data_IF_734600314927
#
_entry.id   IF_734600314927
#
_cell.length_a   1.000
_cell.length_b   1.000
_cell.length_c   1.000
_cell.angle_alpha   90.00
_cell.angle_beta   90.00
_cell.angle_gamma   90.00
#
_symmetry.space_group_name_H-M   'P 1'
#
loop_
_entity.id
_entity.type
_entity.pdbx_description
1 polymer ?
#
# COMPACT_ATOMS: atom_id res chain seq x y z
N UNK A 1 7.33 -9.49 -0.39
CA UNK A 1 8.69 -10.33 0.71
C UNK A 1 8.63 -9.68 1.85
N UNK A 2 9.04 -10.07 2.91
CA UNK A 2 8.97 -9.03 4.36
C UNK A 2 10.50 -8.43 4.02
N UNK A 3 10.61 -7.12 4.69
CA UNK A 3 11.42 -6.68 5.17
C UNK A 3 12.54 -7.64 5.65
N UNK A 4 13.52 -8.12 5.24
CA UNK A 4 14.65 -8.65 6.16
C UNK A 4 15.57 -8.11 6.75
N UNK A 5 15.10 -7.79 7.97
CA UNK A 5 16.00 -7.15 8.94
C UNK A 5 17.06 -8.43 9.58
N UNK A 6 18.47 -7.78 9.14
CA UNK A 6 19.50 -9.08 9.10
C UNK A 6 20.09 -9.37 10.26
N UNK A 7 19.72 -8.11 11.27
CA UNK A 7 20.22 -8.10 12.43
C UNK A 7 18.95 -9.21 13.70
N UNK A 8 17.90 -8.73 13.01
CA UNK A 8 17.28 -9.52 14.02
C UNK A 8 17.35 -11.08 14.54
N UNK A 9 18.10 -11.57 13.15
CA UNK A 9 18.34 -13.27 12.97
C UNK A 9 19.92 -13.10 14.07
N UNK A 10 20.46 -12.31 14.35
CA UNK A 10 21.88 -12.36 14.95
C UNK A 10 21.82 -13.22 16.41
N UNK A 11 21.13 -12.26 17.19
CA UNK A 11 20.73 -12.22 18.85
C UNK A 11 19.11 -13.04 19.27
N UNK A 12 19.20 -14.01 19.82
CA UNK A 12 17.86 -13.97 20.76
C UNK A 12 17.54 -13.46 21.57
N UNK A 13 17.14 -12.01 21.72
CA UNK A 13 16.98 -10.77 22.92
C UNK A 13 16.08 -11.37 23.91
N UNK A 14 16.30 -11.28 24.92
CA UNK A 14 16.28 -11.11 26.50
C UNK A 14 16.05 -9.91 27.13
N UNK A 15 15.96 -9.78 28.37
CA UNK A 15 15.62 -8.43 29.34
C UNK A 15 15.24 -7.11 28.70
N UNK A 16 15.90 -6.33 28.45
CA UNK A 16 15.59 -4.87 27.72
C UNK A 16 15.83 -4.79 26.79
N UNK A 17 16.67 -6.10 26.25
CA UNK A 17 16.64 -5.97 24.03
C UNK A 17 15.24 -6.59 23.86
N UNK A 18 14.90 -7.02 24.98
CA UNK A 18 13.76 -8.08 24.03
C UNK A 18 12.61 -6.85 24.43
N UNK A 19 12.21 -6.17 25.51
CA UNK A 19 11.40 -5.60 25.75
C UNK A 19 11.50 -4.04 24.84
N UNK A 20 12.31 -3.58 24.40
CA UNK A 20 12.10 -2.86 23.15
C UNK A 20 11.55 -2.99 21.88
N UNK A 21 12.04 -4.73 21.30
CA UNK A 21 11.01 -5.51 20.46
C UNK A 21 9.65 -5.76 20.70
N UNK A 22 9.12 -6.47 21.93
CA UNK A 22 7.82 -7.14 21.92
C UNK A 22 6.49 -5.62 22.35
N UNK A 23 7.47 -4.37 22.34
CA UNK A 23 6.66 -3.00 22.90
C UNK A 23 6.02 -2.99 21.47
N UNK A 24 6.88 -3.01 20.45
CA UNK A 24 6.19 -2.36 18.75
C UNK A 24 4.58 -2.86 18.53
N UNK A 25 4.49 -1.81 18.47
CA UNK A 25 2.78 -1.82 17.72
C UNK A 25 2.41 -2.84 17.10
N UNK A 26 3.36 -3.43 15.84
CA UNK A 26 3.00 -4.50 15.47
C UNK A 26 2.97 -5.85 15.85
N UNK A 27 3.64 -5.86 17.23
CA UNK A 27 3.23 -7.36 18.43
C UNK A 27 2.51 -7.15 19.18
N UNK A 28 1.29 -7.57 18.94
CA UNK A 28 -0.15 -7.93 19.50
C UNK A 28 -0.26 -8.53 20.81
N UNK A 29 -1.20 -8.30 21.50
CA UNK A 29 -1.38 -8.67 22.87
C UNK A 29 -1.79 -10.53 22.79
N UNK A 30 -2.23 -10.66 21.39
CA UNK A 30 -2.32 -11.67 21.15
C UNK A 30 -1.01 -12.87 20.83
N UNK A 31 -0.32 -12.13 20.09
CA UNK A 31 0.99 -12.88 19.66
C UNK A 31 1.44 -13.20 21.06
N UNK A 32 1.90 -12.30 21.74
CA UNK A 32 2.36 -12.42 22.99
C UNK A 32 1.73 -13.79 23.86
N UNK A 33 0.13 -13.93 23.86
CA UNK A 33 -0.69 -14.70 24.94
C UNK A 33 0.01 -16.37 24.46
N UNK A 34 -0.08 -16.18 22.82
CA UNK A 34 0.53 -17.32 22.29
C UNK A 34 1.38 -18.00 22.90
N UNK A 35 2.46 -17.18 22.78
CA UNK A 35 3.85 -17.72 23.86
C UNK A 35 3.46 -18.01 24.87
N UNK A 36 3.18 -17.09 25.76
CA UNK A 36 2.79 -17.43 27.18
C UNK A 36 1.89 -18.80 27.52
N UNK A 37 0.92 -18.44 26.49
CA UNK A 37 0.60 -20.36 26.78
C UNK A 37 0.99 -21.23 26.32
N UNK A 38 1.73 -21.70 25.35
CA UNK A 38 2.58 -22.75 25.15
C UNK A 38 3.38 -23.00 26.55
N UNK A 39 4.24 -21.94 27.11
CA UNK A 39 4.54 -22.45 28.31
C UNK A 39 3.85 -22.77 29.63
N UNK A 40 2.36 -22.78 29.50
CA UNK A 40 1.71 -22.68 30.68
C UNK A 40 1.57 -21.76 31.47
N UNK A 41 2.11 -20.31 30.79
CA UNK A 41 2.00 -19.28 31.86
C UNK A 41 0.49 -18.43 31.44
N UNK A 42 -0.79 -18.26 32.48
CA UNK A 42 -1.78 -17.66 31.88
C UNK A 42 -1.34 -16.44 32.73
N UNK A 43 -2.07 -15.14 31.67
CA UNK A 43 -1.92 -14.26 32.83
C UNK A 43 -3.65 -13.32 32.95
N UNK A 44 -4.01 -13.14 33.56
CA UNK A 44 -5.53 -12.75 33.84
C UNK A 44 -5.41 -11.50 33.12
N UNK A 45 -4.61 -9.93 33.18
CA UNK A 45 -4.90 -9.09 32.75
C UNK A 45 -3.62 -8.54 30.87
N UNK A 46 -4.65 -8.98 30.32
CA UNK A 46 -3.69 -9.14 28.93
C UNK A 46 -3.35 -7.79 27.81
N UNK A 47 -2.83 -6.45 29.14
CA UNK A 47 -2.41 -5.37 28.54
C UNK A 47 -0.68 -5.73 28.66
N UNK A 48 -0.35 -5.14 27.75
CA UNK A 48 1.08 -5.24 27.19
C UNK A 48 1.88 -4.47 28.39
N UNK A 49 1.47 -3.51 29.60
CA UNK A 49 2.44 -3.31 30.58
C UNK A 49 2.34 -4.10 32.02
N UNK A 50 1.40 -5.25 31.55
CA UNK A 50 1.73 -6.44 32.41
C UNK A 50 2.41 -7.67 31.56
N UNK A 51 1.94 -7.95 30.39
CA UNK A 51 2.59 -9.17 29.39
C UNK A 51 4.31 -9.22 29.04
N UNK A 52 4.64 -7.90 28.97
CA UNK A 52 6.20 -7.04 28.46
C UNK A 52 6.67 -7.64 29.50
N UNK A 53 7.12 -6.93 30.66
CA UNK A 53 7.65 -7.56 32.19
C UNK A 53 7.81 -8.74 32.28
N UNK A 54 6.60 -9.75 32.15
CA UNK A 54 6.66 -11.09 32.13
C UNK A 54 7.73 -11.78 31.17
N UNK A 55 7.40 -11.40 30.11
CA UNK A 55 8.18 -11.41 28.94
C UNK A 55 9.64 -11.80 29.18
N UNK A 56 9.85 -10.62 29.05
CA UNK A 56 11.52 -9.79 29.77
C UNK A 56 12.31 -10.60 30.90
N UNK A 57 11.53 -11.60 31.27
CA UNK A 57 11.87 -12.30 32.23
C UNK A 57 12.06 -13.83 32.14
N UNK A 58 11.77 -13.97 30.78
CA UNK A 58 12.01 -15.50 29.89
C UNK A 58 12.89 -15.21 28.98
N UNK A 59 13.52 -16.52 28.69
CA UNK A 59 14.23 -16.60 27.74
C UNK A 59 13.92 -17.48 26.98
N UNK A 60 13.44 -16.79 26.00
CA UNK A 60 12.94 -17.55 24.60
C UNK A 60 13.79 -18.69 24.19
N UNK A 61 12.76 -19.47 23.29
CA UNK A 61 13.84 -20.22 22.87
C UNK A 61 13.80 -19.89 21.25
N UNK A 62 14.60 -20.30 20.04
CA UNK A 62 14.45 -19.63 19.23
C UNK A 62 13.28 -20.19 18.35
N UNK A 63 12.43 -21.19 18.23
CA UNK A 63 11.15 -21.35 17.66
C UNK A 63 9.79 -20.56 18.10
N UNK A 64 10.17 -19.80 19.79
CA UNK A 64 9.34 -19.09 20.29
C UNK A 64 9.72 -17.76 20.15
N UNK A 65 10.95 -17.23 19.49
CA UNK A 65 10.96 -16.01 19.33
C UNK A 65 10.65 -15.42 17.68
N UNK A 66 10.94 -16.53 16.88
CA UNK A 66 10.52 -16.44 15.52
C UNK A 66 8.96 -16.37 15.36
N UNK A 67 8.21 -16.95 16.26
CA UNK A 67 6.78 -16.56 16.52
C UNK A 67 6.19 -15.26 16.30
N UNK A 68 7.35 -14.55 17.49
CA UNK A 68 6.76 -13.03 17.72
C UNK A 68 7.21 -12.30 16.71
N UNK A 69 8.84 -12.70 16.25
CA UNK A 69 9.65 -12.38 14.52
C UNK A 69 8.41 -11.84 13.25
N UNK A 70 7.93 -13.35 13.26
CA UNK A 70 7.19 -13.49 11.54
C UNK A 70 6.04 -12.45 11.92
N UNK A 71 5.50 -11.98 13.19
CA UNK A 71 4.48 -11.14 13.99
C UNK A 71 4.60 -9.41 13.43
N UNK A 72 5.83 -9.46 13.76
CA UNK A 72 6.36 -8.38 13.67
C UNK A 72 6.59 -7.62 12.38
N UNK A 73 7.36 -8.88 11.51
CA UNK A 73 7.36 -8.47 9.87
C UNK A 73 6.45 -8.37 9.04
N UNK A 74 5.18 -9.19 9.41
CA UNK A 74 3.92 -9.27 8.14
C UNK A 74 3.86 -7.95 8.44
N UNK A 75 3.29 -7.28 9.44
CA UNK A 75 2.40 -6.10 9.63
C UNK A 75 3.45 -4.79 9.34
N UNK A 76 4.65 -4.45 9.59
CA UNK A 76 5.55 -3.34 8.91
C UNK A 76 5.57 -3.02 7.33
N UNK A 77 5.36 -3.95 6.82
CA UNK A 77 5.71 -4.71 5.10
C UNK A 77 4.78 -4.62 4.05
N UNK A 78 3.47 -4.04 4.75
CA UNK A 78 2.40 -4.28 3.48
C UNK A 78 2.93 -3.69 1.86
N UNK A 79 2.94 -4.50 0.93
CA UNK A 79 2.96 -3.85 -0.24
C UNK A 79 2.42 -2.70 -0.94
N UNK A 80 2.39 -1.75 -1.38
CA UNK A 80 1.45 -0.38 -1.23
C UNK A 80 2.03 -0.02 -2.95
N UNK A 81 0.50 -0.03 -3.90
CA UNK A 81 0.45 -0.05 -5.02
C UNK A 81 -0.29 1.41 -5.39
N UNK A 82 0.22 1.61 -6.54
CA UNK A 82 -0.43 2.83 -7.09
C UNK A 82 0.01 2.53 -8.84
N UNK A 83 -0.65 3.20 -10.13
CA UNK A 83 -0.53 3.48 -11.46
C UNK A 83 -0.76 4.25 -11.76
N UNK A 84 -0.39 4.85 -12.70
CA UNK A 84 -0.27 5.93 -13.53
C UNK A 84 -0.76 5.84 -15.29
N UNK A 85 -1.77 6.01 -16.09
CA UNK A 85 -2.63 6.46 -17.36
C UNK A 85 -0.88 6.82 -18.03
N UNK A 86 -0.28 6.35 -19.39
CA UNK A 86 0.62 6.63 -19.93
C UNK A 86 0.24 6.32 -21.56
N UNK A 87 1.04 7.25 -22.64
CA UNK A 87 -0.39 7.27 -23.50
C UNK A 87 1.04 6.69 -24.52
N UNK A 88 1.28 5.82 -25.61
CA UNK A 88 2.78 5.40 -26.70
C UNK A 88 2.06 5.64 -27.74
N UNK A 89 3.52 6.14 -28.31
CA UNK A 89 3.42 6.68 -29.87
C UNK A 89 2.85 4.53 -30.42
N UNK A 90 2.21 4.85 -32.10
CA UNK A 90 1.92 4.01 -32.64
C UNK A 90 2.95 3.23 -33.04
N UNK A 91 2.47 1.52 -32.51
CA UNK A 91 3.52 0.37 -32.72
C UNK A 91 5.17 1.17 -31.63
N UNK A 92 4.72 1.42 -30.70
CA UNK A 92 6.18 1.98 -30.01
C UNK A 92 6.09 0.41 -29.11
N UNK A 93 7.58 0.02 -29.29
CA UNK A 93 8.21 -1.04 -28.71
C UNK A 93 8.97 -0.30 -27.19
N UNK A 94 8.54 -1.00 -26.37
CA UNK A 94 8.68 -0.53 -25.15
C UNK A 94 10.12 -1.47 -24.22
N UNK A 95 10.06 -2.86 -24.77
CA UNK A 95 11.04 -3.24 -24.58
C UNK A 95 12.41 -3.31 -25.86
N UNK A 96 13.40 -2.91 -25.21
CA UNK A 96 14.81 -2.69 -26.25
C UNK A 96 15.86 -2.73 -25.14
N UNK A 97 16.93 -3.41 -26.03
CA UNK A 97 17.96 -3.10 -25.15
C UNK A 97 18.74 -2.43 -24.45
N UNK A 98 18.29 -1.27 -24.97
CA UNK A 98 19.36 0.10 -25.05
C UNK A 98 18.62 0.49 -23.47
N UNK A 99 17.60 0.36 -23.24
CA UNK A 99 16.38 0.89 -22.36
C UNK A 99 16.55 -0.33 -20.63
N UNK A 100 17.02 -1.27 -21.06
CA UNK A 100 17.32 -2.44 -19.93
C UNK A 100 17.74 -1.57 -18.24
N UNK A 101 18.97 -1.43 -18.79
CA UNK A 101 19.40 -0.45 -17.10
C UNK A 101 19.03 1.09 -17.12
N UNK A 102 19.13 1.35 -15.92
CA UNK A 102 18.83 2.64 -15.54
C UNK A 102 19.25 3.23 -14.91
N UNK A 103 20.39 4.13 -15.31
CA UNK A 103 21.39 4.69 -14.35
C UNK A 103 21.24 5.77 -13.16
N UNK A 104 21.28 5.19 -12.01
CA UNK A 104 20.56 5.65 -10.80
C UNK A 104 21.78 6.05 -9.43
N UNK A 105 22.86 5.88 -9.75
CA UNK A 105 24.04 5.40 -9.09
C UNK A 105 23.86 7.56 -8.10
N UNK A 106 24.01 8.81 -9.08
CA UNK A 106 24.01 9.48 -8.69
C UNK A 106 22.40 10.26 -7.55
N UNK A 107 21.71 9.72 -8.09
CA UNK A 107 20.43 9.86 -7.01
C UNK A 107 20.44 9.00 -5.81
N UNK A 108 20.78 7.88 -5.80
CA UNK A 108 21.49 7.32 -4.90
C UNK A 108 21.91 7.68 -3.76
N UNK A 109 23.14 8.27 -3.78
CA UNK A 109 24.38 8.89 -3.41
C UNK A 109 23.57 10.05 -2.73
N UNK A 110 22.87 11.45 -3.73
CA UNK A 110 22.56 12.20 -3.46
C UNK A 110 21.55 12.47 -2.51
N UNK A 111 20.25 11.28 -2.25
CA UNK A 111 18.53 11.45 -1.76
C UNK A 111 18.77 10.62 -0.93
N UNK A 112 19.35 8.92 -1.00
CA UNK A 112 19.12 7.71 -0.64
C UNK A 112 20.77 7.77 0.44
N UNK A 113 21.32 8.40 0.83
CA UNK A 113 22.77 8.46 2.09
C UNK A 113 22.49 7.20 2.67
N UNK A 114 21.81 6.72 3.00
CA UNK A 114 21.82 5.69 4.13
C UNK A 114 21.37 4.18 3.38
N UNK A 115 20.76 4.63 2.07
CA UNK A 115 20.97 3.27 1.47
C UNK A 115 21.52 2.29 0.33
N UNK A 116 21.73 1.10 -0.02
CA UNK A 116 22.26 0.70 -1.28
C UNK A 116 21.64 -0.39 -2.07
N UNK A 117 21.99 0.18 -2.89
CA UNK A 117 20.98 -0.78 -4.18
C UNK A 117 21.67 -2.35 -4.10
N UNK A 118 21.02 -3.00 -3.85
CA UNK A 118 21.56 -4.84 -3.43
C UNK A 118 21.84 -5.11 -5.08
N UNK A 119 21.18 -5.02 -5.97
CA UNK A 119 21.44 -5.06 -7.55
C UNK A 119 21.13 -4.49 -8.27
N UNK A 120 21.67 -3.75 -9.43
CA UNK A 120 21.34 -3.03 -10.78
C UNK A 120 20.02 -2.91 -11.09
N UNK A 121 19.14 -1.98 -10.91
CA UNK A 121 18.06 -2.17 -11.87
C UNK A 121 17.79 -2.70 -13.53
N UNK A 122 17.08 -3.38 -13.43
CA UNK A 122 16.99 -3.82 -15.22
C UNK A 122 15.94 -4.77 -15.22
N UNK A 123 15.49 -3.92 -16.05
CA UNK A 123 13.64 -4.17 -17.34
C UNK A 123 13.99 -5.84 -17.66
N UNK A 124 12.76 -6.56 -17.22
CA UNK A 124 12.72 -7.46 -17.94
C UNK A 124 11.31 -7.82 -18.79
N UNK A 125 10.89 -9.00 -19.37
CA UNK A 125 9.68 -9.15 -20.12
C UNK A 125 9.32 -9.43 -18.59
N UNK A 126 7.89 -9.09 -18.51
CA UNK A 126 6.73 -9.99 -17.83
C UNK A 126 5.77 -11.10 -18.24
N UNK A 127 6.02 -11.91 -18.45
CA UNK A 127 5.32 -13.01 -18.73
C UNK A 127 5.66 -13.61 -20.53
N UNK A 128 7.29 -13.24 -20.64
CA UNK A 128 7.54 -13.07 -21.91
C UNK A 128 6.55 -11.81 -23.24
N UNK A 129 5.80 -11.32 -22.48
CA UNK A 129 4.94 -10.13 -22.79
C UNK A 129 6.40 -8.78 -23.64
N UNK A 130 6.41 -8.66 -24.31
CA UNK A 130 7.02 -7.59 -25.32
C UNK A 130 6.59 -6.04 -24.98
N UNK A 131 5.28 -6.05 -24.67
CA UNK A 131 4.62 -4.94 -24.30
C UNK A 131 4.31 -5.04 -22.96
N UNK A 132 5.23 -5.62 -21.83
CA UNK A 132 4.36 -5.69 -20.28
C UNK A 132 5.94 -6.14 -19.58
N UNK A 133 6.95 -4.59 -19.67
CA UNK A 133 8.36 -4.93 -18.89
C UNK A 133 8.36 -4.33 -17.05
N UNK A 134 9.23 -5.40 -16.21
CA UNK A 134 9.19 -5.25 -15.07
C UNK A 134 10.47 -4.72 -14.63
N UNK A 135 11.13 -3.98 -14.20
CA UNK A 135 12.04 -4.05 -13.34
C UNK A 135 11.67 -4.10 -11.80
N UNK A 136 12.17 -4.91 -10.96
CA UNK A 136 12.46 -5.20 -9.57
C UNK A 136 13.59 -5.06 -8.91
N UNK A 137 13.56 -4.33 -7.60
CA UNK A 137 14.76 -4.12 -7.11
C UNK A 137 15.01 -3.90 -5.62
N UNK A 138 15.75 -4.25 -4.62
CA UNK A 138 15.58 -4.13 -3.64
C UNK A 138 16.65 -2.82 -3.02
N UNK A 139 16.17 -2.57 -2.24
CA UNK A 139 17.10 -1.07 -1.13
C UNK A 139 17.23 -2.19 0.23
N UNK A 140 19.05 -2.06 0.19
CA UNK A 140 19.21 -1.71 1.72
C UNK A 140 19.56 -0.69 2.41
N UNK A 141 18.65 -0.29 3.40
CA UNK A 141 18.71 0.71 4.47
C UNK A 141 19.70 0.21 5.39
N UNK A 142 20.87 0.97 5.48
CA UNK A 142 21.36 0.83 7.30
C UNK A 142 21.63 2.18 7.94
N UNK A 143 20.83 2.24 9.29
CA UNK A 143 20.70 3.39 9.81
C UNK A 143 21.18 2.79 11.54
N UNK A 144 22.34 3.14 11.70
CA UNK A 144 22.66 3.37 13.21
C UNK A 144 22.04 3.85 14.35
N UNK A 145 20.99 4.70 14.30
CA UNK A 145 19.96 5.35 14.92
C UNK A 145 18.97 4.25 15.57
N UNK A 146 18.93 3.20 14.53
CA UNK A 146 17.55 2.70 15.02
C UNK A 146 17.95 1.55 16.02
N UNK A 147 17.20 0.56 16.61
CA UNK A 147 17.09 -0.08 17.70
C UNK A 147 17.55 -1.46 16.97
N UNK A 148 18.68 -2.67 17.82
CA UNK A 148 19.30 -3.51 17.48
C UNK A 148 18.34 -4.40 16.10
N UNK A 149 17.24 -4.30 16.10
CA UNK A 149 16.57 -5.22 15.30
C UNK A 149 16.19 -4.50 13.96
N UNK A 150 16.28 -3.21 13.61
CA UNK A 150 16.18 -2.33 12.23
C UNK A 150 17.17 -1.90 12.11
N UNK A 151 18.40 -1.64 12.86
CA UNK A 151 19.71 -1.28 11.82
C UNK A 151 19.84 -1.33 10.55
N UNK A 152 19.99 -2.50 9.91
CA UNK A 152 19.65 -3.02 8.58
C UNK A 152 18.27 -3.84 8.23
N UNK A 153 17.63 -2.83 6.68
CA UNK A 153 16.30 -3.32 6.29
C UNK A 153 16.58 -3.61 5.07
N UNK A 154 15.85 -4.45 4.26
CA UNK A 154 15.62 -4.80 2.95
C UNK A 154 14.40 -4.35 2.32
N UNK A 155 14.25 -3.23 1.88
CA UNK A 155 12.83 -2.96 0.99
C UNK A 155 12.77 -3.05 -0.42
N UNK A 156 11.75 -3.69 -0.57
CA UNK A 156 11.39 -3.90 -1.96
C UNK A 156 10.91 -3.20 -2.67
N UNK A 157 10.87 -3.13 -4.18
CA UNK A 157 10.14 -2.06 -5.11
C UNK A 157 10.26 -3.19 -6.61
N UNK A 158 8.68 -2.10 -7.04
CA UNK A 158 9.02 -2.71 -8.40
C UNK A 158 8.23 -1.40 -9.33
N UNK A 159 8.30 -1.20 -10.59
CA UNK A 159 8.02 -0.71 -11.99
C UNK A 159 8.23 -1.12 -13.06
N UNK A 160 6.85 -1.19 -13.54
CA UNK A 160 6.39 -2.04 -14.72
C UNK A 160 5.79 -0.90 -15.83
N UNK A 161 6.50 -1.13 -16.32
CA UNK A 161 5.69 -0.56 -18.27
C UNK A 161 4.66 -1.24 -19.00
N UNK A 162 3.24 -1.26 -19.22
CA UNK A 162 2.49 -1.32 -19.77
C UNK A 162 2.28 -1.43 -20.80
N UNK A 163 1.99 -1.43 -22.24
CA UNK A 163 1.58 -0.91 -23.45
C UNK A 163 0.23 -1.84 -24.07
N UNK A 164 -1.04 -1.27 -23.98
CA UNK A 164 -2.30 -1.91 -24.34
C UNK A 164 -2.49 -1.23 -25.58
N UNK A 165 -1.83 -1.23 -26.53
CA UNK A 165 -2.41 -0.92 -28.08
C UNK A 165 -2.08 0.74 -28.00
N UNK A 166 -1.30 1.19 -27.48
CA UNK A 166 -1.14 2.18 -27.62
C UNK A 166 -1.42 3.44 -26.33
N UNK A 167 -2.55 2.77 -25.72
CA UNK A 167 -2.89 3.28 -24.61
C UNK A 167 -2.71 2.11 -23.21
N UNK A 168 -1.26 2.73 -22.38
CA UNK A 168 -1.02 2.06 -21.50
C UNK A 168 -1.03 2.52 -19.69
N UNK A 169 0.03 1.73 -18.94
CA UNK A 169 -0.07 2.53 -17.63
C UNK A 169 1.60 1.84 -16.90
N UNK A 170 1.93 2.71 -16.45
CA UNK A 170 3.35 2.54 -15.31
C UNK A 170 2.54 2.09 -13.98
N UNK A 171 2.93 0.89 -13.27
CA UNK A 171 2.58 0.71 -12.06
C UNK A 171 3.78 0.27 -11.36
N UNK A 172 3.65 0.90 -9.89
CA UNK A 172 4.65 1.12 -8.75
C UNK A 172 4.22 0.47 -7.74
N UNK A 173 4.75 -0.36 -7.30
CA UNK A 173 5.31 -1.06 -6.15
C UNK A 173 6.31 -1.31 -5.47
N UNK A 174 5.50 -0.69 -4.10
CA UNK A 174 6.61 -0.12 -2.77
C UNK A 174 6.46 -0.75 -1.49
N UNK A 175 7.49 -1.01 -0.65
CA UNK A 175 7.52 -1.45 0.60
C UNK A 175 7.71 -0.32 1.76
N UNK A 176 7.90 0.76 1.11
CA UNK A 176 9.02 1.35 2.26
C UNK A 176 9.02 3.03 1.02
N UNK A 177 9.43 4.33 1.74
CA UNK A 177 9.44 5.63 1.28
C UNK A 177 10.25 5.61 0.21
N UNK A 178 11.50 4.79 0.33
CA UNK A 178 12.81 5.02 -0.35
C UNK A 178 12.63 4.01 -2.00
N UNK A 179 12.17 3.25 -1.22
CA UNK A 179 11.76 2.77 -2.66
C UNK A 179 10.62 3.27 -3.55
N UNK A 180 9.72 3.82 -2.87
CA UNK A 180 8.75 4.45 -3.71
C UNK A 180 9.73 5.77 -4.25
N UNK A 181 10.68 6.40 -3.90
CA UNK A 181 11.58 7.67 -4.02
C UNK A 181 12.20 7.18 -5.51
N UNK A 182 12.53 5.85 -5.39
CA UNK A 182 13.64 5.28 -6.20
C UNK A 182 12.75 5.20 -7.36
N UNK A 183 11.76 4.63 -7.33
CA UNK A 183 10.71 3.84 -8.35
C UNK A 183 10.11 5.21 -9.08
N UNK A 184 10.22 6.31 -8.69
CA UNK A 184 9.83 7.71 -9.19
C UNK A 184 10.61 7.93 -9.62
N UNK A 185 12.17 8.16 -9.39
CA UNK A 185 13.23 8.50 -10.26
C UNK A 185 13.91 7.29 -11.37
N UNK A 186 13.35 5.83 -11.30
CA UNK A 186 13.01 5.41 -12.26
C UNK A 186 12.41 5.73 -13.55
N UNK A 187 11.01 6.25 -13.06
CA UNK A 187 10.39 6.23 -14.02
C UNK A 187 10.37 7.54 -14.23
N UNK A 188 11.03 8.47 -14.03
CA UNK A 188 11.21 9.82 -14.63
C UNK A 188 12.59 9.51 -15.82
N UNK A 189 13.58 9.01 -15.02
CA UNK A 189 14.85 8.57 -16.18
C UNK A 189 14.33 7.83 -17.60
N UNK A 190 13.67 6.78 -17.22
CA UNK A 190 12.57 6.12 -18.41
C UNK A 190 11.98 6.42 -19.18
N UNK A 191 11.25 7.64 -18.39
CA UNK A 191 10.17 8.41 -19.42
C UNK A 191 10.97 9.51 -20.57
N UNK A 192 11.84 9.58 -19.98
CA UNK A 192 12.85 10.67 -20.25
C UNK A 192 13.33 9.81 -21.76
N UNK A 193 14.10 8.91 -21.66
CA UNK A 193 14.68 8.32 -22.42
C UNK A 193 13.88 7.35 -23.55
N UNK A 194 12.56 7.07 -23.46
CA UNK A 194 11.15 7.21 -24.30
C UNK A 194 11.15 8.10 -25.35
N UNK A 195 11.08 9.51 -24.30
CA UNK A 195 10.60 10.66 -25.09
C UNK A 195 11.67 10.97 -26.26
N UNK A 196 13.17 10.63 -26.10
CA UNK A 196 14.61 10.97 -26.51
C UNK A 196 14.39 10.24 -27.77
N UNK A 197 13.66 8.93 -27.62
CA UNK A 197 13.44 7.76 -28.99
C UNK A 197 12.34 7.99 -29.37
N UNK A 198 11.58 8.88 -28.98
CA UNK A 198 9.87 9.10 -29.57
C UNK A 198 9.20 7.75 -29.32
N UNK A 199 9.38 6.66 -28.37
CA UNK A 199 8.33 5.79 -27.97
C UNK A 199 7.08 6.19 -27.09
N UNK A 200 7.62 7.24 -26.22
CA UNK A 200 6.22 8.09 -25.95
C UNK A 200 6.33 9.68 -26.52
N UNK A 201 4.98 10.48 -26.70
CA UNK A 201 5.58 11.85 -27.23
C UNK A 201 5.52 12.90 -26.82
N UNK A 202 6.54 13.97 -26.84
CA UNK A 202 7.22 14.96 -26.12
C UNK A 202 6.46 15.34 -25.03
N UNK A 203 5.14 15.42 -25.27
CA UNK A 203 3.89 16.47 -24.11
C UNK A 203 3.21 15.26 -23.52
N UNK A 204 3.43 14.05 -23.71
CA UNK A 204 2.86 13.20 -22.52
C UNK A 204 3.42 13.06 -21.14
N UNK A 205 2.49 13.21 -20.04
CA UNK A 205 3.19 12.89 -18.83
C UNK A 205 2.07 11.60 -18.17
N UNK A 206 2.82 10.86 -17.36
CA UNK A 206 2.17 9.61 -17.18
C UNK A 206 1.14 10.42 -15.94
N UNK A 207 0.21 10.29 -16.39
CA UNK A 207 -1.20 10.90 -15.33
C UNK A 207 -1.53 10.23 -14.01
N UNK A 208 -1.54 11.00 -13.01
CA UNK A 208 -1.79 10.74 -11.57
C UNK A 208 -2.89 10.81 -11.68
N UNK A 209 -3.55 9.98 -10.34
CA UNK A 209 -4.73 10.13 -9.94
C UNK A 209 -5.06 11.21 -8.57
N UNK A 210 -4.84 12.25 -8.45
CA UNK A 210 -4.44 13.13 -7.56
C UNK A 210 -5.74 13.96 -6.66
N UNK A 211 -5.73 14.11 -5.62
CA UNK A 211 -6.72 14.39 -4.78
C UNK A 211 -7.15 15.68 -4.96
N UNK A 212 -7.09 16.14 -5.88
CA UNK A 212 -7.47 17.68 -6.37
C UNK A 212 -7.90 17.49 -7.50
N UNK A 213 -8.44 16.41 -8.27
CA UNK A 213 -9.26 16.17 -9.36
C UNK A 213 -10.60 15.89 -9.16
N UNK A 214 -11.11 15.93 -7.91
CA UNK A 214 -11.96 15.87 -7.46
C UNK A 214 -12.40 16.69 -6.24
N UNK A 215 -13.75 16.71 -6.57
CA UNK A 215 -14.82 17.96 -5.03
C UNK A 215 -14.94 16.89 -4.31
N UNK A 216 -15.40 17.43 -3.26
CA UNK A 216 -15.35 16.52 -1.82
C UNK A 216 -16.65 15.74 -2.20
N UNK A 217 -17.58 16.45 -2.61
CA UNK A 217 -18.87 14.98 -2.92
C UNK A 217 -18.88 14.32 -4.13
N UNK A 218 -17.80 14.47 -5.44
CA UNK A 218 -17.21 13.59 -5.99
C UNK A 218 -16.04 12.74 -5.61
N UNK A 219 -15.50 12.84 -4.54
CA UNK A 219 -14.58 12.17 -3.58
C UNK A 219 -15.14 10.73 -3.35
N UNK A 220 -17.05 11.30 -2.42
CA UNK A 220 -17.26 9.97 -1.94
C UNK A 220 -18.39 9.29 -2.63
N UNK A 221 -18.17 9.89 -4.49
CA UNK A 221 -19.24 9.14 -5.62
C UNK A 221 -17.75 8.29 -5.62
N UNK A 222 -16.74 8.62 -6.01
CA UNK A 222 -15.71 7.36 -6.26
C UNK A 222 -14.60 6.56 -5.35
N UNK A 223 -15.08 6.86 -4.33
CA UNK A 223 -15.04 5.90 -3.26
C UNK A 223 -16.24 4.40 -2.96
N UNK A 224 -17.50 4.88 -3.13
CA UNK A 224 -18.38 4.38 -3.78
C UNK A 224 -18.42 3.29 -5.01
N UNK A 225 -17.69 4.01 -5.92
CA UNK A 225 -18.05 3.35 -6.93
C UNK A 225 -16.64 1.98 -7.20
N UNK A 226 -15.78 1.98 -6.52
CA UNK A 226 -14.50 1.40 -5.92
C UNK A 226 -15.13 0.23 -5.25
N UNK A 227 -16.10 0.49 -4.42
CA UNK A 227 -16.81 -1.11 -3.35
C UNK A 227 -17.73 -1.50 -4.13
N UNK A 228 -18.85 -0.82 -5.03
CA UNK A 228 -20.02 -1.34 -6.15
C UNK A 228 -20.07 -1.51 -6.99
N UNK A 229 -18.96 -1.02 -8.01
CA UNK A 229 -19.03 -1.01 -9.50
C UNK A 229 -17.94 -1.52 -10.10
N UNK A 230 -17.34 -2.05 -9.72
CA UNK A 230 -16.03 -2.94 -10.09
C UNK A 230 -16.66 -4.11 -11.29
N UNK A 231 -15.25 -4.16 -12.10
CA UNK A 231 -15.62 -4.84 -13.20
C UNK A 231 -15.10 -6.04 -13.35
N UNK A 232 -15.31 -6.75 -12.49
CA UNK A 232 -14.44 -8.53 -12.64
C UNK A 232 -15.51 -9.53 -11.62
N UNK A 233 -14.73 -10.62 -11.61
CA UNK A 233 -15.38 -11.49 -11.19
C UNK A 233 -15.06 -12.48 -9.57
N UNK A 234 -13.74 -11.52 -9.20
CA UNK A 234 -12.63 -11.78 -8.35
C UNK A 234 -13.16 -10.93 -6.97
N UNK A 235 -13.57 -10.11 -7.53
CA UNK A 235 -13.85 -9.30 -5.70
C UNK A 235 -15.15 -8.71 -5.59
N UNK A 236 -15.94 -8.83 -4.73
CA UNK A 236 -17.36 -8.49 -4.42
C UNK A 236 -16.89 -8.11 -3.01
N UNK A 237 -17.50 -6.78 -2.65
CA UNK A 237 -17.37 -5.79 -1.47
C UNK A 237 -18.50 -6.41 -0.21
N UNK A 238 -18.17 -6.70 0.41
CA UNK A 238 -18.84 -7.21 1.85
C UNK A 238 -18.95 -5.74 2.38
N UNK A 239 -18.39 -4.79 2.37
CA UNK A 239 -18.52 -4.52 4.10
C UNK A 239 -17.47 -3.04 3.72
N UNK A 240 -17.63 -1.87 4.37
CA UNK A 240 -16.48 -0.97 4.66
C UNK A 240 -16.16 -0.70 6.19
N UNK A 241 -14.83 -1.33 6.68
CA UNK A 241 -14.35 -1.58 8.29
C UNK A 241 -14.57 0.16 8.76
N UNK A 242 -13.60 0.66 8.11
CA UNK A 242 -13.06 1.94 8.30
C UNK A 242 -13.19 3.17 7.81
N UNK A 243 -13.04 4.34 7.68
CA UNK A 243 -13.11 5.55 7.01
C UNK A 243 -12.09 6.98 7.49
N UNK A 244 -11.56 7.62 7.08
CA UNK A 244 -10.70 8.29 7.18
C UNK A 244 -11.49 9.62 7.06
N UNK A 245 -12.08 10.73 8.04
CA UNK A 245 -12.49 12.15 7.27
C UNK A 245 -12.35 12.98 8.28
N UNK A 246 -12.92 13.94 7.92
CA UNK A 246 -12.49 15.52 8.42
C UNK A 246 -13.88 16.31 8.00
N UNK A 247 -14.02 17.37 8.54
CA UNK A 247 -14.96 18.59 7.89
C UNK A 247 -14.25 19.52 7.20
N UNK A 248 -14.92 19.85 6.02
CA UNK A 248 -13.92 20.78 5.30
C UNK A 248 -13.71 22.25 5.95
N UNK A 249 -12.27 22.60 5.59
CA UNK A 249 -12.41 24.13 6.68
C UNK A 249 -12.60 24.97 5.80
N UNK A 250 -13.52 26.21 6.83
CA UNK A 250 -13.50 27.17 6.41
C UNK A 250 -15.29 27.45 5.98
N UNK A 251 -15.86 26.02 6.19
CA UNK A 251 -17.23 25.47 4.91
C UNK A 251 -17.98 25.88 6.62
N UNK A 252 -19.27 25.93 6.56
CA UNK A 252 -20.45 26.17 7.62
C UNK A 252 -20.78 24.59 7.38
N UNK A 253 -20.86 24.34 8.13
CA UNK A 253 -21.67 22.23 8.73
C UNK A 253 -23.03 22.58 8.91
N UNK A 254 -23.38 21.50 8.18
CA UNK A 254 -24.85 21.15 8.33
C UNK A 254 -24.95 20.63 9.85
N UNK A 255 -26.54 21.09 10.62
CA UNK A 255 -26.85 20.90 11.99
C UNK A 255 -26.24 19.38 12.32
N UNK A 256 -26.48 18.75 11.64
CA UNK A 256 -25.84 16.98 11.68
C UNK A 256 -24.93 16.85 12.48
N UNK A 257 -23.92 17.43 11.14
CA UNK A 257 -22.18 17.40 11.83
C UNK A 257 -22.01 18.87 11.96
N UNK A 258 -22.19 19.41 12.53
CA UNK A 258 -22.00 21.19 13.18
C UNK A 258 -20.73 20.84 14.73
N UNK A 259 -21.05 19.43 15.18
CA UNK A 259 -20.20 18.85 16.60
C UNK A 259 -18.41 18.91 15.97
N UNK A 260 -18.38 18.89 14.90
CA UNK A 260 -17.38 18.44 13.76
C UNK A 260 -16.38 19.67 13.76
N UNK A 261 -16.86 20.63 13.76
CA UNK A 261 -16.06 21.80 13.37
C UNK A 261 -14.96 22.33 13.82
N UNK A 262 -14.15 21.16 15.05
CA UNK A 262 -12.92 21.48 15.36
C UNK A 262 -12.22 19.85 15.47
N UNK A 263 -12.58 19.00 14.89
CA UNK A 263 -12.20 17.94 14.29
C UNK A 263 -11.02 18.01 13.21
N UNK A 264 -9.70 17.56 13.73
CA UNK A 264 -8.43 17.33 12.83
C UNK A 264 -8.15 16.51 11.97
N UNK A 265 -9.21 15.53 12.28
CA UNK A 265 -9.24 13.68 11.97
C UNK A 265 -10.28 13.01 12.40
N UNK A 266 -11.01 12.15 11.88
CA UNK A 266 -11.73 11.28 12.57
C UNK A 266 -11.29 9.84 11.87
N UNK A 267 -11.31 9.11 12.85
CA UNK A 267 -11.30 7.78 12.65
C UNK A 267 -12.33 7.03 12.82
N UNK A 268 -13.63 6.44 11.72
CA UNK A 268 -14.61 5.43 12.28
C UNK A 268 -14.25 4.49 12.07
N UNK A 269 -14.39 3.64 12.70
CA UNK A 269 -14.36 1.98 12.55
C UNK A 269 -15.61 1.45 12.89
N UNK A 270 -16.13 0.48 12.75
CA UNK A 270 -17.33 -0.21 12.43
C UNK A 270 -17.84 -1.31 11.59
N UNK A 271 -19.33 -1.57 11.14
CA UNK A 271 -19.46 -2.46 10.58
C UNK A 271 -20.72 -2.09 9.77
N UNK A 272 -20.89 -2.08 8.33
CA UNK A 272 -21.57 -1.50 7.36
C UNK A 272 -21.56 0.31 6.89
N UNK A 273 -20.26 0.79 7.39
CA UNK A 273 -19.99 2.01 7.44
C UNK A 273 -20.54 2.51 5.81
N UNK A 274 -20.92 1.80 5.27
CA UNK A 274 -21.44 2.46 3.64
C UNK A 274 -23.04 3.09 4.26
N UNK A 275 -23.37 2.68 4.95
CA UNK A 275 -24.78 2.68 5.47
C UNK A 275 -25.15 3.85 6.41
N UNK A 276 -23.76 4.26 6.85
CA UNK A 276 -23.73 5.24 7.54
C UNK A 276 -24.27 6.70 7.27
N UNK A 277 -24.98 8.19 7.97
CA UNK A 277 -25.41 8.94 7.31
C UNK A 277 -24.31 9.73 6.46
N UNK A 278 -22.96 9.62 7.01
CA UNK A 278 -21.57 10.34 6.48
C UNK A 278 -21.47 9.57 5.11
N UNK A 279 -21.95 8.63 5.01
CA UNK A 279 -21.76 7.95 3.43
C UNK A 279 -23.02 7.97 2.60
N UNK A 280 -23.77 7.59 3.09
CA UNK A 280 -25.80 7.80 2.16
C UNK A 280 -25.81 9.21 2.14
N UNK A 281 -26.08 10.15 3.25
CA UNK A 281 -26.83 11.33 2.88
C UNK A 281 -25.63 12.55 1.97
N UNK A 282 -25.75 12.24 1.04
CA UNK A 282 -25.26 13.47 -0.23
C UNK A 282 -25.31 14.58 0.51
N UNK A 283 -25.91 15.13 1.44
CA UNK A 283 -25.83 16.70 2.16
C UNK A 283 -24.92 16.65 2.56
N UNK A 284 -24.56 16.19 3.25
CA UNK A 284 -23.22 16.14 4.16
C UNK A 284 -21.47 16.35 3.23
N UNK A 285 -22.07 15.52 2.55
CA UNK A 285 -20.61 15.19 1.27
C UNK A 285 -20.01 16.39 0.41
N UNK A 286 -20.38 17.31 0.87
CA UNK A 286 -19.38 18.80 0.31
C UNK A 286 -19.03 19.35 1.12
N UNK A 287 -19.43 19.01 2.77
CA UNK A 287 -18.41 19.49 4.05
C UNK A 287 -17.51 18.79 4.40
N UNK A 288 -17.31 17.45 3.74
CA UNK A 288 -16.47 16.50 4.38
C UNK A 288 -15.79 16.41 3.46
N UNK A 289 -14.31 15.79 3.92
CA UNK A 289 -13.13 15.69 3.20
C UNK A 289 -13.13 14.08 3.57
N UNK A 290 -13.38 13.47 2.67
CA UNK A 290 -13.13 11.86 2.77
C UNK A 290 -11.67 11.41 1.63
N UNK A 291 -10.83 11.17 2.59
CA UNK A 291 -8.77 10.48 2.03
C UNK A 291 -8.86 8.72 2.01
N UNK A 292 -9.58 7.93 2.68
CA UNK A 292 -9.15 6.31 2.87
C UNK A 292 -10.79 5.74 3.24
N UNK A 293 -10.55 4.80 2.45
CA UNK A 293 -11.87 3.45 2.78
C UNK A 293 -11.22 2.78 3.78
N UNK A 294 -11.62 1.49 4.02
CA UNK A 294 -10.98 0.48 4.13
C UNK A 294 -12.08 -0.48 4.30
N UNK A 295 -11.87 -1.03 2.98
CA UNK A 295 -13.31 -1.89 2.20
C UNK A 295 -12.27 -3.69 2.44
N UNK A 296 -13.44 -4.41 2.76
CA UNK A 296 -13.61 -5.56 3.06
C UNK A 296 -14.50 -6.34 1.59
N UNK A 297 -13.40 -7.21 0.90
CA UNK A 297 -13.64 -7.75 0.04
C UNK A 297 -13.69 -9.30 0.02
N UNK A 298 -14.30 -9.93 0.10
CA UNK A 298 -14.45 -11.67 -0.98
C UNK A 298 -13.98 -11.82 -2.11
N UNK A 299 -12.95 -12.22 -1.92
CA UNK A 299 -12.26 -12.75 -3.02
C UNK A 299 -12.35 -14.47 -3.86
N UNK A 300 -12.66 -14.36 -5.02
CA UNK A 300 -12.20 -15.21 -6.08
C UNK A 300 -11.39 -15.12 -6.80
N UNK A 301 -9.95 -15.77 -6.21
CA UNK A 301 -8.80 -15.91 -7.35
C UNK A 301 -8.31 -17.30 -7.88
N UNK A 302 -8.32 -17.95 -8.87
CA UNK A 302 -8.16 -19.08 -9.15
C UNK A 302 -8.81 -20.49 -8.01
N UNK A 303 -9.29 -20.45 -7.85
CA UNK A 303 -9.58 -21.31 -6.96
C UNK A 303 -9.32 -20.84 -5.50
N UNK A 304 -8.66 -20.21 -5.20
CA UNK A 304 -8.76 -19.51 -3.87
C UNK A 304 -9.94 -18.49 -3.23
N UNK A 305 -10.56 -18.83 -2.46
CA UNK A 305 -11.32 -17.91 -1.74
C UNK A 305 -11.12 -17.48 -0.50
N UNK A 306 -11.43 -16.46 -0.01
CA UNK A 306 -11.95 -16.01 1.41
C UNK A 306 -11.79 -14.61 1.56
N UNK A 307 -11.66 -13.64 2.13
CA UNK A 307 -11.62 -12.14 2.90
C UNK A 307 -10.29 -11.78 2.72
N UNK A 308 -10.73 -10.24 1.98
CA UNK A 308 -9.48 -9.43 2.00
C UNK A 308 -9.75 -7.86 2.26
N UNK A 309 -9.24 -7.39 3.43
CA UNK A 309 -9.28 -5.77 3.76
C UNK A 309 -8.11 -5.30 2.79
N UNK A 310 -9.14 -3.94 1.81
CA UNK A 310 -8.09 -3.02 0.96
C UNK A 310 -8.37 -1.57 1.78
N UNK A 311 -7.42 -1.20 2.18
CA UNK A 311 -7.56 -0.01 1.90
C UNK A 311 -7.02 1.08 0.79
N UNK A 312 -7.85 1.98 0.35
CA UNK A 312 -8.01 2.70 -1.10
C UNK A 312 -8.26 4.26 -0.52
N UNK A 313 -7.77 4.79 -1.01
CA UNK A 313 -7.62 5.90 -0.85
C UNK A 313 -6.19 7.13 -0.79
N UNK A 314 -5.78 7.86 -0.56
CA UNK A 314 -5.46 9.21 -0.23
C UNK A 314 -3.66 9.01 0.67
N UNK A 315 -2.73 8.01 1.14
CA UNK A 315 -2.30 7.95 2.42
C UNK A 315 -1.93 9.61 3.00
N UNK A 316 -1.20 10.32 1.94
CA UNK A 316 -0.28 11.26 2.20
C UNK A 316 -1.10 12.55 2.13
N UNK A 317 -2.40 12.28 1.98
CA UNK A 317 -2.99 13.86 2.52
C UNK A 317 -3.11 14.71 3.70
N UNK A 318 -2.43 14.17 4.58
CA UNK A 318 -2.00 14.97 5.58
C UNK A 318 -0.80 15.40 5.22
N UNK A 319 0.04 15.24 4.67
CA UNK A 319 1.60 16.12 4.08
C UNK A 319 1.40 16.47 3.31
N UNK A 320 0.94 15.95 1.99
CA UNK A 320 0.45 16.73 0.52
C UNK A 320 -0.48 17.44 0.15
N UNK A 321 -1.65 16.98 1.15
CA UNK A 321 -2.68 18.16 1.12
C UNK A 321 -3.86 17.62 -0.81
N UNK A 322 -3.74 18.47 -1.63
CA UNK A 322 -3.87 18.60 -2.78
C UNK A 322 -3.00 17.82 -3.58
N UNK A 323 -1.90 17.49 -3.21
CA UNK A 323 -1.16 16.87 -4.12
C UNK A 323 -0.81 15.53 -3.76
N UNK A 324 -1.93 14.72 -3.35
CA UNK A 324 -1.74 13.45 -2.61
C UNK A 324 -2.29 12.28 -3.70
N UNK A 325 -1.76 11.40 -4.14
CA UNK A 325 -1.98 10.88 -5.12
C UNK A 325 -2.61 9.49 -4.33
N UNK A 326 -3.66 8.98 -5.35
CA UNK A 326 -4.38 7.48 -5.03
C UNK A 326 -3.09 6.41 -5.23
N UNK A 327 -3.81 5.57 -3.85
CA UNK A 327 -2.60 4.49 -3.49
C UNK A 327 -3.68 3.08 -3.11
N UNK A 328 -3.47 2.27 -2.63
CA UNK A 328 -3.78 0.81 -2.63
C UNK A 328 -3.14 -0.02 -1.85
N UNK A 329 -3.51 -0.65 -0.38
CA UNK A 329 -2.63 -1.00 -0.10
C UNK A 329 -3.54 -2.66 0.68
N UNK A 330 -3.04 -3.82 0.62
CA UNK A 330 -4.03 -4.96 1.89
C UNK A 330 -3.30 -4.29 3.27
N UNK A 331 -4.42 -4.47 3.88
CA UNK A 331 -4.33 -3.95 5.43
C UNK A 331 -4.29 -5.54 6.22
N UNK A 332 -5.49 -6.73 5.56
CA UNK A 332 -5.71 -8.30 5.86
C UNK A 332 -5.52 -8.90 4.82
N UNK A 333 -5.36 -10.41 4.75
CA UNK A 333 -5.54 -10.94 3.96
C UNK A 333 -5.72 -12.56 4.89
N UNK A 334 -7.14 -13.13 4.66
CA UNK A 334 -7.65 -14.23 5.30
C UNK A 334 -8.14 -15.41 4.39
N UNK A 335 -7.75 -16.53 3.96
CA UNK A 335 -7.71 -17.66 2.64
C UNK A 335 -8.67 -18.27 3.67
N UNK A 336 -9.59 -19.15 3.06
CA UNK A 336 -10.28 -20.15 3.79
C UNK A 336 -9.42 -21.43 3.69
N UNK A 337 -9.05 -21.39 2.72
CA UNK A 337 -7.63 -22.42 2.61
C UNK A 337 -6.37 -21.82 3.70
N UNK A 338 -6.22 -23.16 4.28
CA UNK A 338 -4.24 -22.66 5.08
C UNK A 338 -3.08 -22.77 3.73
N UNK A 339 -3.21 -21.12 3.27
CA UNK A 339 -1.70 -21.14 2.86
C UNK A 339 -0.34 -21.07 3.44
N UNK A 340 0.66 -21.96 2.55
CA UNK A 340 2.40 -21.35 3.07
C UNK A 340 2.77 -19.74 3.13
N UNK A 341 3.33 -19.03 3.76
CA UNK A 341 3.71 -17.80 3.61
C UNK A 341 3.87 -17.24 2.49
N UNK A 342 4.55 -18.08 1.32
CA UNK A 342 4.68 -17.67 0.25
C UNK A 342 3.87 -17.49 -0.63
N UNK A 343 3.04 -18.51 -0.64
CA UNK A 343 1.77 -18.33 -1.72
C UNK A 343 0.80 -17.34 -1.22
N UNK A 344 0.64 -17.45 0.26
CA UNK A 344 -0.07 -16.13 0.48
C UNK A 344 0.10 -14.76 0.02
N UNK A 345 1.91 -14.54 -0.10
CA UNK A 345 2.32 -13.79 -0.26
C UNK A 345 2.31 -12.91 -1.75
N UNK A 346 2.28 -14.22 -2.84
CA UNK A 346 2.14 -14.49 -3.93
C UNK A 346 0.28 -13.89 -4.45
N UNK A 347 -0.35 -14.80 -3.32
CA UNK A 347 -1.77 -13.97 -3.78
C UNK A 347 -2.26 -12.77 -3.25
N UNK A 348 -1.31 -11.89 -2.26
CA UNK A 348 -1.32 -10.86 -2.06
C UNK A 348 -1.21 -9.92 -3.08
N UNK A 349 0.01 -9.93 -4.15
CA UNK A 349 0.70 -9.02 -4.99
C UNK A 349 -0.07 -9.22 -5.90
N UNK A 350 -0.73 -10.50 -6.45
CA UNK A 350 -1.68 -11.14 -7.31
C UNK A 350 -3.52 -10.04 -7.02
N UNK A 351 -3.86 -10.18 -5.63
CA UNK A 351 -4.80 -9.91 -5.71
C UNK A 351 -4.94 -8.05 -5.79
N UNK A 352 -4.31 -7.38 -5.23
CA UNK A 352 -3.52 -5.71 -5.49
C UNK A 352 -2.77 -5.45 -7.09
N UNK A 353 -2.70 -6.38 -7.66
CA UNK A 353 -2.66 -6.02 -9.19
C UNK A 353 -3.70 -5.86 -9.45
N UNK A 354 -4.81 -6.91 -9.25
CA UNK A 354 -6.11 -6.74 -10.18
C UNK A 354 -6.81 -5.93 -9.39
N UNK A 355 -6.78 -5.45 -8.04
CA UNK A 355 -7.83 -4.16 -7.39
C UNK A 355 -6.96 -2.66 -8.54
N UNK A 356 -5.29 -2.80 -8.59
CA UNK A 356 -5.21 -1.93 -9.51
C UNK A 356 -5.67 -1.82 -10.62
N UNK A 357 -5.94 -2.57 -11.57
CA UNK A 357 -6.49 -2.76 -12.80
C UNK A 357 -8.12 -2.60 -12.61
N UNK A 358 -8.81 -2.55 -11.35
CA UNK A 358 -10.42 -2.62 -11.33
C UNK A 358 -10.25 -0.49 -10.90
N UNK A 359 -9.34 -0.21 -10.00
CA UNK A 359 -9.19 0.81 -9.98
C UNK A 359 -9.11 1.99 -10.91
N UNK A 360 -8.53 1.37 -11.79
CA UNK A 360 -8.13 2.55 -13.18
C UNK A 360 -9.58 2.44 -14.10
N UNK A 361 -9.93 0.87 -14.17
CA UNK A 361 -11.68 1.32 -14.86
C UNK A 361 -12.36 1.80 -14.54
N UNK A 362 -12.69 1.85 -13.30
CA UNK A 362 -13.48 2.41 -12.24
C UNK A 362 -13.06 3.94 -12.44
N UNK A 363 -12.03 4.83 -12.38
CA UNK A 363 -11.18 6.14 -12.86
C UNK A 363 -11.94 6.64 -14.07
N UNK A 364 -11.18 5.26 -15.24
CA UNK A 364 -11.96 5.89 -16.25
C UNK A 364 -13.23 6.36 -16.58
N UNK A 365 -14.68 4.90 -16.37
CA UNK A 365 -15.84 5.60 -16.33
C UNK A 365 -16.26 6.14 -15.50
N UNK A 366 -15.48 6.66 -14.94
CA UNK A 366 -15.92 8.22 -13.47
C UNK A 366 -15.95 9.68 -14.31
N UNK A 367 -14.10 9.72 -15.02
CA UNK A 367 -14.10 10.91 -15.63
C UNK A 367 -15.12 10.83 -16.91
N UNK A 368 -15.81 9.39 -17.31
CA UNK A 368 -16.65 9.79 -18.52
C UNK A 368 -17.85 9.99 -17.86
N UNK A 369 -18.68 9.79 -16.89
CA UNK A 369 -19.44 9.87 -16.33
C UNK A 369 -19.41 11.36 -15.51
N UNK A 370 -18.72 11.93 -15.57
CA UNK A 370 -18.54 13.57 -14.85
C UNK A 370 -18.54 14.34 -16.13
N UNK A 371 -17.79 13.73 -17.01
CA UNK A 371 -18.44 14.74 -18.65
C UNK A 371 -19.48 14.90 -19.26
N UNK A 372 -20.45 13.18 -18.77
CA UNK A 372 -21.87 13.52 -19.40
C UNK A 372 -22.57 14.37 -18.40
N UNK A 373 -22.59 14.59 -16.87
CA UNK A 373 -23.09 15.37 -16.29
C UNK A 373 -22.56 16.96 -16.11
N UNK A 374 -21.77 16.97 -16.97
CA UNK A 374 -21.67 18.41 -17.51
C UNK A 374 -22.03 19.03 -19.27
N UNK A 375 -22.47 18.04 -19.74
CA UNK A 375 -23.64 18.07 -20.95
C UNK A 375 -24.83 18.56 -20.71
#
# INVERSE_FOLDING_TARGET
MNTLHKDINKIIPFGEFLRGFINQRYITVSDLSRVLRERGIFVLNHEKDIMVPIMQNLLLSPAEFDKIRYSFSEKEDNEKKFSREIIWSRNAQIFDQEFLTVPLDDFIKKRLPTCKLIRPVIFTKQDNNPDHIIATFEIERHDMNKSWYEQTNIFHGSIEFINDNGKGHVRITHTATETKDLAEEILRVQVNRYKSKGIIPQAVIPKKILFSEFTNANRFVFFYRLTNQLVNDTFSCNNIKDISIKPEENSTLPEGISWMNRMKKILISGESLDKTFFMKEKAYHSSLILWNIDAVFSFDYKGEKGTVTICLGFPDYNKKSQNAEFEITIHSLNSDNRLLPRDKKKLESHLLSEMDKQKSLVHSNFIEYLKEQKK
#
